data_IF_613179587855
#
_entry.id   IF_613179587855
#
_cell.length_a   1.000
_cell.length_b   1.000
_cell.length_c   1.000
_cell.angle_alpha   90.00
_cell.angle_beta   90.00
_cell.angle_gamma   90.00
#
_symmetry.space_group_name_H-M   'P 1'
#
loop_
_entity.id
_entity.type
_entity.pdbx_description
1 polymer ?
#
# COMPACT_ATOMS: atom_id res chain seq x y z
N UNK A 1 2.11 -10.13 10.56
CA UNK A 1 1.76 -11.06 10.45
C UNK A 1 1.97 -11.85 11.84
N UNK A 2 3.12 -12.09 12.84
CA UNK A 2 3.54 -12.72 13.63
C UNK A 2 1.93 -12.32 14.70
N UNK A 3 1.50 -11.32 15.18
CA UNK A 3 0.05 -11.25 15.63
C UNK A 3 -1.22 -11.76 15.60
N UNK A 4 -1.16 -12.11 14.05
CA UNK A 4 -2.63 -13.15 13.75
C UNK A 4 -2.13 -14.06 12.87
N UNK A 5 -1.71 -14.91 13.56
CA UNK A 5 -1.17 -16.58 13.17
C UNK A 5 -2.25 -16.86 12.04
N UNK A 6 -4.03 -16.80 12.32
CA UNK A 6 -4.55 -17.69 11.38
C UNK A 6 -4.50 -16.69 10.67
N UNK A 7 -4.49 -15.64 9.88
CA UNK A 7 -4.05 -15.07 8.46
C UNK A 7 -2.59 -15.17 7.64
N UNK A 8 -1.96 -15.71 8.42
CA UNK A 8 -0.15 -15.92 8.38
C UNK A 8 -1.17 -17.09 7.66
N UNK A 9 -1.60 -18.38 8.27
CA UNK A 9 -1.68 -19.78 7.89
C UNK A 9 -2.38 -19.65 6.58
N UNK A 10 -3.42 -18.60 6.17
CA UNK A 10 -3.95 -18.35 4.95
C UNK A 10 -3.44 -18.02 3.95
N UNK A 11 -2.39 -17.04 4.38
CA UNK A 11 -1.48 -16.21 3.32
C UNK A 11 -0.24 -17.54 2.67
N UNK A 12 -0.09 -18.30 3.77
CA UNK A 12 0.84 -19.20 3.33
C UNK A 12 0.39 -20.89 2.71
N UNK A 13 -0.89 -20.72 3.06
CA UNK A 13 -1.60 -21.73 2.19
C UNK A 13 -1.72 -21.45 0.68
N UNK A 14 -2.32 -20.05 0.65
CA UNK A 14 -2.70 -19.37 -0.89
C UNK A 14 -0.92 -19.83 -1.56
N UNK A 15 0.14 -19.42 -1.10
CA UNK A 15 1.28 -19.33 -1.58
C UNK A 15 1.63 -20.66 -2.13
N UNK A 16 1.38 -21.72 -1.07
CA UNK A 16 1.76 -23.12 -1.21
C UNK A 16 1.15 -23.68 -2.12
N UNK A 17 -0.17 -23.25 -2.36
CA UNK A 17 -1.38 -23.79 -3.81
C UNK A 17 -1.01 -23.12 -5.05
N UNK A 18 -0.35 -22.33 -4.89
CA UNK A 18 0.27 -21.37 -6.53
C UNK A 18 1.59 -22.03 -7.09
N UNK A 19 2.45 -22.23 -6.14
CA UNK A 19 3.61 -22.36 -6.46
C UNK A 19 4.81 -24.08 -5.97
N UNK A 20 3.74 -24.58 -5.10
CA UNK A 20 4.28 -26.02 -4.79
C UNK A 20 5.34 -26.71 -5.82
N UNK A 21 4.91 -26.55 -7.14
CA UNK A 21 5.53 -27.63 -8.26
C UNK A 21 6.68 -26.88 -9.07
N UNK A 22 6.80 -25.37 -8.79
CA UNK A 22 7.86 -24.63 -9.71
C UNK A 22 8.91 -24.22 -8.65
N UNK A 23 8.79 -24.10 -7.45
CA UNK A 23 9.46 -23.73 -6.22
C UNK A 23 10.55 -22.41 -6.52
N UNK A 24 10.40 -21.72 -7.68
CA UNK A 24 10.58 -20.40 -7.52
C UNK A 24 9.42 -19.36 -8.48
N UNK A 25 9.36 -18.34 -7.77
CA UNK A 25 8.01 -17.59 -7.65
C UNK A 25 8.78 -16.31 -9.15
N UNK A 26 7.93 -16.44 -9.92
CA UNK A 26 8.14 -15.48 -10.99
C UNK A 26 7.05 -14.17 -10.60
N UNK A 27 7.71 -12.72 -10.69
CA UNK A 27 6.31 -11.55 -10.86
C UNK A 27 5.64 -12.06 -11.99
N UNK A 28 5.77 -12.29 -12.83
CA UNK A 28 4.65 -12.06 -13.57
C UNK A 28 2.92 -12.94 -12.89
N UNK A 29 3.72 -13.84 -11.87
CA UNK A 29 2.54 -14.85 -11.90
C UNK A 29 2.02 -14.09 -10.27
N UNK A 30 2.75 -13.18 -10.08
CA UNK A 30 2.04 -12.58 -8.61
C UNK A 30 0.51 -12.25 -8.32
N UNK A 31 0.15 -12.15 -9.77
CA UNK A 31 -1.64 -11.60 -9.86
C UNK A 31 -2.23 -12.76 -9.20
N UNK A 32 -1.83 -14.09 -9.02
CA UNK A 32 -2.52 -15.22 -8.69
C UNK A 32 -3.00 -15.20 -7.15
N UNK A 33 -1.87 -14.19 -6.61
CA UNK A 33 -2.09 -14.52 -5.13
C UNK A 33 -2.81 -13.26 -4.51
N UNK A 34 -4.15 -13.30 -4.94
CA UNK A 34 -5.17 -12.27 -4.52
C UNK A 34 -5.01 -12.18 -2.74
N UNK A 35 -5.08 -13.28 -2.26
CA UNK A 35 -5.22 -12.86 -0.60
C UNK A 35 -3.74 -12.18 -0.23
N UNK A 36 -2.82 -12.74 -1.15
CA UNK A 36 -0.84 -11.53 -0.17
C UNK A 36 -1.69 -10.27 -0.65
N UNK A 37 -1.86 -9.90 -1.82
CA UNK A 37 -2.44 -8.93 -2.56
C UNK A 37 -3.07 -7.46 -1.61
N UNK A 38 -3.92 -8.29 -0.69
CA UNK A 38 -5.22 -7.82 0.12
C UNK A 38 -4.09 -7.54 1.59
N UNK A 39 -3.47 -8.87 1.86
CA UNK A 39 -2.53 -8.61 2.92
C UNK A 39 -1.65 -7.27 2.84
N UNK A 40 -1.22 -6.90 1.95
CA UNK A 40 -0.35 -5.78 1.45
C UNK A 40 -1.12 -4.39 1.48
N UNK A 41 -2.43 -4.37 1.13
CA UNK A 41 -2.90 -3.27 1.09
C UNK A 41 -3.21 -2.93 2.58
N UNK A 42 -3.84 -3.90 2.83
CA UNK A 42 -4.44 -3.60 4.50
C UNK A 42 -2.47 -3.28 5.50
N UNK A 43 -1.58 -3.37 5.11
CA UNK A 43 -0.38 -3.65 5.83
C UNK A 43 0.02 -2.11 5.50
N UNK A 44 -0.09 -1.57 4.22
CA UNK A 44 -0.04 -0.29 3.65
C UNK A 44 -0.73 0.62 4.19
N UNK A 45 -2.12 0.30 4.76
CA UNK A 45 -3.47 1.15 4.91
C UNK A 45 -3.34 1.36 6.58
N UNK A 46 -2.68 0.48 7.54
CA UNK A 46 -2.20 0.27 8.32
C UNK A 46 -0.83 1.28 9.06
N UNK A 47 -0.14 1.14 8.32
CA UNK A 47 1.20 1.52 8.21
C UNK A 47 1.75 1.97 6.49
N UNK A 48 1.43 3.50 6.78
CA UNK A 48 1.89 3.75 4.91
C UNK A 48 3.37 4.57 5.64
N UNK A 49 3.74 4.25 4.15
CA UNK A 49 5.68 4.79 4.20
C UNK A 49 5.55 5.64 3.39
N UNK A 50 6.26 6.94 3.56
CA UNK A 50 6.08 7.37 5.12
C UNK A 50 4.58 8.05 5.60
N UNK A 51 4.03 8.09 6.63
CA UNK A 51 3.10 8.89 7.04
C UNK A 51 2.83 9.73 6.67
N UNK A 52 3.37 10.95 6.93
CA UNK A 52 3.18 12.46 6.41
C UNK A 52 3.59 12.65 4.31
N UNK A 53 3.25 11.17 4.06
CA UNK A 53 4.05 11.41 2.63
C UNK A 53 4.92 12.44 2.49
N UNK A 54 5.35 12.94 1.51
CA UNK A 54 6.79 13.73 0.45
C UNK A 54 5.60 15.39 0.94
N UNK A 55 6.24 16.30 1.04
CA UNK A 55 5.66 17.49 1.44
C UNK A 55 5.42 17.82 -0.09
N UNK A 56 4.76 18.10 -0.53
CA UNK A 56 4.13 19.24 -2.03
C UNK A 56 4.51 20.83 -2.24
N UNK A 57 4.38 21.00 -3.04
CA UNK A 57 4.51 22.42 -3.06
C UNK A 57 3.27 23.36 -4.22
N UNK A 58 2.50 23.86 -3.78
CA UNK A 58 1.32 24.46 -4.52
C UNK A 58 2.27 25.56 -5.79
N UNK A 59 2.23 24.49 -7.44
CA UNK A 59 2.61 25.59 -8.12
C UNK A 59 2.20 26.89 -8.86
N UNK A 60 0.51 27.51 -8.65
CA UNK A 60 -0.31 28.26 -8.82
C UNK A 60 -1.13 28.63 -7.64
N UNK A 61 -2.00 29.71 -7.56
CA UNK A 61 -2.64 30.14 -6.72
C UNK A 61 -4.29 29.07 -6.46
N UNK A 62 -4.66 28.64 -5.50
CA UNK A 62 -5.62 27.58 -6.22
C UNK A 62 -6.84 27.68 -5.03
N UNK A 63 -7.91 26.99 -5.23
CA UNK A 63 -9.02 27.11 -4.07
C UNK A 63 -9.28 25.69 -3.59
N UNK A 64 -8.87 24.92 -2.45
CA UNK A 64 -9.43 23.31 -2.05
C UNK A 64 -10.84 24.06 -0.75
N UNK A 65 -11.93 23.18 -1.35
CA UNK A 65 -12.96 23.64 -0.30
C UNK A 65 -13.43 24.89 0.04
N UNK A 66 -13.47 25.72 -0.73
CA UNK A 66 -13.49 27.12 -0.52
C UNK A 66 -12.18 28.13 0.46
N UNK A 67 -10.95 27.61 0.38
CA UNK A 67 -9.98 28.10 1.01
C UNK A 67 -9.03 28.19 -0.36
N UNK A 68 -8.69 29.46 -0.22
CA UNK A 68 -7.12 29.82 -1.31
C UNK A 68 -6.03 29.67 -0.52
N UNK A 69 -5.68 28.98 -1.70
CA UNK A 69 -4.17 28.51 -1.24
C UNK A 69 -3.23 29.12 -2.28
N UNK A 70 -2.16 29.76 -1.66
CA UNK A 70 -1.64 30.61 -2.19
C UNK A 70 -0.39 29.82 -3.13
N UNK A 71 0.41 30.60 -4.42
CA UNK A 71 1.14 29.69 -4.99
C UNK A 71 2.75 29.64 -4.41
N UNK A 72 3.23 28.35 -4.05
CA UNK A 72 4.60 28.47 -3.49
C UNK A 72 3.80 27.66 -1.83
N UNK A 73 2.98 27.15 -1.45
CA UNK A 73 2.21 26.50 -0.24
C UNK A 73 2.86 25.21 -0.55
N UNK A 74 3.39 25.16 1.01
CA UNK A 74 3.90 23.47 1.17
C UNK A 74 2.77 23.26 1.64
N UNK A 75 2.34 21.75 1.35
CA UNK A 75 1.10 21.12 1.51
C UNK A 75 1.84 19.62 2.38
N UNK A 76 1.22 19.16 3.32
CA UNK A 76 1.47 18.26 3.58
C UNK A 76 0.20 17.23 3.77
N UNK A 77 0.26 15.63 3.60
CA UNK A 77 -0.85 14.89 3.41
C UNK A 77 -1.04 13.72 4.49
N UNK A 78 -1.85 14.07 5.83
CA UNK A 78 -1.87 12.49 6.24
C UNK A 78 -2.25 11.58 5.77
N UNK A 79 -1.42 10.67 5.34
CA UNK A 79 -1.72 9.61 4.77
C UNK A 79 -2.78 8.25 5.38
#
# INVERSE_FOLDING_TARGET
>A
MMKNPRILEKEQAEVRQAYDRTGDVSESDLHELTYLKLVIKETLRLHPPPPLLLPRESMERCEINGYEIPAKTKLVFNA
#
